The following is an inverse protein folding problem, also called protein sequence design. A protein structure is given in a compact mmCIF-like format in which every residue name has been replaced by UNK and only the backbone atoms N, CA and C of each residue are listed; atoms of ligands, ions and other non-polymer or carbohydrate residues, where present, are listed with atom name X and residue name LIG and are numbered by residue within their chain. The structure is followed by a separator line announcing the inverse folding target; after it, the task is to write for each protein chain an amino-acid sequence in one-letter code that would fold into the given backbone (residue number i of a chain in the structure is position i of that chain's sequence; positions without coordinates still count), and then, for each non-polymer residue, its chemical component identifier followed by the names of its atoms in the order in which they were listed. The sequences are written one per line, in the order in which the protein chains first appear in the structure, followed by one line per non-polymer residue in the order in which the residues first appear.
data_IF_852467712387
#
_entry.id   IF_852467712387
#
_cell.length_a   1.000
_cell.length_b   1.000
_cell.length_c   1.000
_cell.angle_alpha   90.00
_cell.angle_beta   90.00
_cell.angle_gamma   90.00
#
_symmetry.space_group_name_H-M   'P 1'
#
loop_
_entity.id
_entity.type
_entity.pdbx_description
1 polymer ?
#
# COMPACT_ATOMS: atom_id res chain seq x y z
N UNK A 1 -45.77 29.07 -84.04
CA UNK A 1 -46.53 28.25 -84.11
C UNK A 1 -46.33 26.49 -83.76
N UNK A 2 -46.50 26.12 -82.47
CA UNK A 2 -47.34 24.84 -82.36
C UNK A 2 -47.53 23.34 -83.59
N UNK A 3 -46.69 22.40 -83.01
CA UNK A 3 -47.35 21.79 -81.71
C UNK A 3 -46.80 20.25 -81.97
N UNK A 4 -47.04 19.46 -80.99
CA UNK A 4 -46.38 17.85 -81.17
C UNK A 4 -45.63 16.98 -81.56
N UNK A 5 -44.93 16.58 -79.79
CA UNK A 5 -45.62 15.64 -79.27
C UNK A 5 -45.84 14.23 -79.62
N UNK A 6 -45.43 13.09 -78.88
CA UNK A 6 -45.57 11.34 -78.75
C UNK A 6 -44.42 11.11 -79.76
N UNK A 7 -43.60 10.34 -79.01
CA UNK A 7 -43.66 9.26 -78.09
C UNK A 7 -43.59 8.03 -78.87
N UNK A 8 -42.56 6.53 -78.83
CA UNK A 8 -42.84 5.57 -78.76
C UNK A 8 -42.75 4.62 -79.62
N UNK A 9 -41.09 4.49 -80.07
CA UNK A 9 -40.32 3.05 -80.51
C UNK A 9 -39.62 2.44 -79.95
N UNK A 10 -40.15 1.13 -79.26
CA UNK A 10 -39.33 0.26 -78.77
C UNK A 10 -37.96 -0.30 -79.85
N UNK A 11 -36.73 -0.18 -79.70
CA UNK A 11 -35.70 -1.08 -80.08
C UNK A 11 -34.46 -1.30 -78.86
N UNK A 12 -34.43 -2.62 -78.50
CA UNK A 12 -32.85 -3.46 -78.22
C UNK A 12 -32.33 -2.53 -77.92
N UNK A 13 -31.04 -2.91 -76.55
CA UNK A 13 -30.11 -3.46 -76.52
C UNK A 13 -29.59 -3.17 -75.31
N UNK A 14 -29.04 -4.47 -74.92
CA UNK A 14 -29.16 -4.38 -73.46
C UNK A 14 -27.35 -2.69 -72.65
N UNK A 15 -28.02 -2.73 -71.93
CA UNK A 15 -27.12 -1.96 -70.86
C UNK A 15 -27.37 -2.36 -69.39
N UNK A 16 -26.22 -3.01 -68.77
CA UNK A 16 -25.78 -3.32 -67.57
C UNK A 16 -26.03 -2.18 -66.16
N UNK A 17 -26.81 -2.38 -65.50
CA UNK A 17 -27.09 -1.25 -64.44
C UNK A 17 -25.10 -1.29 -63.70
N UNK A 18 -24.98 -0.05 -63.57
CA UNK A 18 -23.86 0.05 -62.39
C UNK A 18 -24.80 0.33 -61.50
N UNK A 19 -24.52 -0.84 -60.64
CA UNK A 19 -24.92 -0.89 -59.38
C UNK A 19 -24.11 0.37 -58.76
N UNK A 20 -24.03 1.28 -58.89
CA UNK A 20 -23.30 2.38 -58.54
C UNK A 20 -23.31 2.13 -56.88
N UNK A 21 -22.28 1.72 -56.08
CA UNK A 21 -22.16 0.93 -55.01
C UNK A 21 -21.53 3.22 -54.37
N UNK A 22 -22.68 3.59 -54.34
CA UNK A 22 -22.72 4.20 -52.75
C UNK A 22 -22.13 3.78 -52.16
N UNK A 23 -20.68 3.79 -51.35
CA UNK A 23 -19.63 3.78 -50.70
C UNK A 23 -20.24 4.29 -49.44
N UNK A 24 -20.43 3.86 -48.34
CA UNK A 24 -20.88 4.57 -46.91
C UNK A 24 -19.17 5.00 -46.74
N UNK A 25 -18.76 6.63 -46.85
CA UNK A 25 -17.54 6.91 -46.68
C UNK A 25 -18.00 7.30 -44.84
N UNK A 26 -17.77 6.03 -44.42
CA UNK A 26 -17.18 5.80 -42.78
C UNK A 26 -16.06 6.75 -42.75
N UNK A 27 -16.73 8.18 -42.19
CA UNK A 27 -15.39 9.06 -42.26
C UNK A 27 -14.28 8.70 -40.35
N UNK A 28 -13.79 7.13 -40.10
CA UNK A 28 -13.37 6.94 -39.07
C UNK A 28 -12.38 8.31 -38.66
N UNK A 29 -13.10 8.65 -37.91
CA UNK A 29 -12.40 9.35 -36.55
C UNK A 29 -11.26 8.59 -36.11
N UNK A 30 -10.42 9.21 -36.14
CA UNK A 30 -9.55 8.85 -35.44
C UNK A 30 -9.08 9.54 -34.30
N UNK A 31 -9.84 9.23 -33.18
CA UNK A 31 -9.69 9.96 -32.26
C UNK A 31 -8.13 9.76 -32.00
N UNK A 32 -7.40 11.06 -31.77
CA UNK A 32 -5.87 10.83 -31.70
C UNK A 32 -6.09 11.15 -30.27
N UNK A 33 -6.06 10.67 -29.37
CA UNK A 33 -5.99 11.07 -27.60
C UNK A 33 -4.93 10.69 -27.49
N UNK A 34 -3.85 11.16 -26.78
CA UNK A 34 -2.89 11.88 -26.32
C UNK A 34 -2.43 11.45 -25.03
N UNK A 35 -1.79 10.64 -24.94
CA UNK A 35 -0.83 10.60 -23.47
C UNK A 35 0.49 10.96 -23.04
N UNK A 36 0.97 11.57 -22.07
CA UNK A 36 2.41 11.96 -21.77
C UNK A 36 2.86 12.01 -20.51
N UNK A 37 3.90 12.60 -20.20
CA UNK A 37 3.94 12.90 -18.94
C UNK A 37 5.75 12.58 -18.70
N UNK A 38 6.57 12.98 -17.39
CA UNK A 38 8.01 12.82 -16.94
C UNK A 38 8.04 12.14 -16.27
N UNK A 39 8.64 11.10 -15.86
CA UNK A 39 9.38 9.45 -14.96
C UNK A 39 10.35 10.63 -14.21
N UNK A 40 10.59 10.70 -12.59
CA UNK A 40 11.89 10.99 -12.38
C UNK A 40 11.56 10.35 -10.61
N UNK A 41 12.93 9.86 -10.16
CA UNK A 41 12.91 9.73 -8.98
C UNK A 41 12.66 10.70 -7.94
N UNK A 42 12.19 10.32 -6.90
CA UNK A 42 11.46 10.95 -5.71
C UNK A 42 12.34 11.58 -4.83
N UNK A 43 13.42 11.01 -4.91
CA UNK A 43 14.50 11.72 -3.56
C UNK A 43 15.93 12.21 -4.41
N UNK A 44 15.96 12.41 -5.58
CA UNK A 44 17.08 12.57 -6.13
C UNK A 44 16.71 13.90 -7.36
N UNK A 45 15.14 13.71 -7.83
CA UNK A 45 14.89 14.14 -9.17
C UNK A 45 15.24 13.85 -9.96
N UNK A 46 16.03 12.65 -10.55
CA UNK A 46 17.02 12.36 -11.53
C UNK A 46 15.39 11.54 -12.91
N UNK A 47 15.80 11.95 -13.75
CA UNK A 47 14.99 11.66 -14.45
C UNK A 47 15.17 10.42 -15.26
N UNK A 48 14.38 9.30 -15.11
CA UNK A 48 14.34 8.27 -15.26
C UNK A 48 14.52 7.66 -16.52
N UNK A 49 15.18 7.45 -17.59
CA UNK A 49 15.36 7.11 -18.88
C UNK A 49 15.42 5.67 -18.44
N UNK A 50 14.65 4.96 -20.01
CA UNK A 50 14.13 3.78 -20.24
C UNK A 50 13.33 3.02 -19.32
N UNK A 51 12.28 4.05 -18.26
CA UNK A 51 11.48 3.11 -17.89
C UNK A 51 10.15 3.07 -18.68
N UNK A 52 9.56 1.23 -17.85
CA UNK A 52 8.59 0.96 -18.79
C UNK A 52 7.12 1.77 -19.11
N UNK A 53 6.40 1.82 -20.19
CA UNK A 53 4.80 2.95 -19.54
C UNK A 53 4.05 1.92 -20.53
N UNK A 54 3.67 1.50 -19.44
CA UNK A 54 2.65 0.48 -20.29
C UNK A 54 0.96 0.99 -20.12
N UNK A 55 0.07 1.02 -21.17
CA UNK A 55 -1.28 1.28 -20.93
C UNK A 55 -2.28 0.11 -21.37
N UNK A 56 -2.63 -0.03 -19.98
CA UNK A 56 -3.67 -1.49 -19.94
C UNK A 56 -5.35 -1.11 -20.16
N UNK A 57 -6.24 -1.87 -21.12
CA UNK A 57 -7.59 -1.82 -20.36
C UNK A 57 -7.56 -1.87 -18.91
N UNK A 58 -8.25 -0.70 -18.56
CA UNK A 58 -9.04 -0.79 -16.69
C UNK A 58 -9.44 -2.24 -16.22
N UNK A 59 -10.87 -2.73 -17.51
CA UNK A 59 -11.59 -3.60 -17.32
C UNK A 59 -10.94 -4.88 -17.40
N UNK A 60 -9.85 -5.29 -18.27
CA UNK A 60 -9.60 -6.90 -17.97
C UNK A 60 -7.74 -6.94 -18.13
N UNK A 61 -7.03 -5.62 -18.01
CA UNK A 61 -6.04 -5.47 -17.93
C UNK A 61 -4.92 -5.94 -19.25
N UNK A 62 -6.06 -5.96 -20.84
CA UNK A 62 -5.26 -6.06 -21.85
C UNK A 62 -4.54 -4.91 -22.67
N UNK A 63 -3.21 -4.84 -22.71
CA UNK A 63 -2.09 -4.27 -23.01
C UNK A 63 -2.52 -3.38 -24.65
N UNK A 64 -2.45 -2.39 -24.23
CA UNK A 64 -2.51 -1.35 -25.15
C UNK A 64 -2.16 -0.59 -26.32
N UNK A 65 -1.22 -0.47 -25.22
CA UNK A 65 0.15 0.71 -26.21
C UNK A 65 1.19 0.27 -24.64
N UNK A 66 2.85 0.08 -25.54
CA UNK A 66 4.10 0.76 -24.43
C UNK A 66 4.83 1.57 -25.09
N UNK A 67 5.72 2.08 -24.27
CA UNK A 67 6.51 3.12 -24.61
C UNK A 67 7.68 2.78 -23.53
N UNK A 68 8.86 3.32 -24.16
CA UNK A 68 9.56 3.91 -22.90
C UNK A 68 10.31 5.19 -22.96
N UNK A 69 10.67 5.44 -21.41
CA UNK A 69 10.77 7.01 -21.46
C UNK A 69 11.91 7.57 -22.19
N UNK A 70 12.32 8.80 -22.67
CA UNK A 70 13.50 9.07 -23.07
C UNK A 70 14.62 9.81 -22.40
N UNK A 71 15.64 10.22 -22.29
CA UNK A 71 16.79 10.85 -21.53
C UNK A 71 16.45 11.58 -20.62
N UNK A 72 15.61 12.30 -21.03
CA UNK A 72 14.75 13.16 -20.25
C UNK A 72 13.52 12.72 -19.37
N UNK A 73 13.61 11.90 -19.50
CA UNK A 73 12.29 11.04 -18.50
C UNK A 73 10.87 11.01 -19.07
N UNK A 74 10.90 11.92 -20.04
CA UNK A 74 9.39 12.08 -20.47
C UNK A 74 8.39 10.83 -21.48
N UNK A 75 7.85 10.65 -21.64
CA UNK A 75 7.10 9.99 -23.00
C UNK A 75 6.08 10.18 -23.24
N UNK A 76 5.70 9.83 -24.41
CA UNK A 76 4.67 10.31 -25.10
C UNK A 76 3.88 9.28 -25.79
N UNK A 77 2.80 8.64 -26.12
CA UNK A 77 1.90 7.94 -26.65
C UNK A 77 0.87 8.36 -27.38
N UNK A 78 -0.04 8.16 -28.56
CA UNK A 78 -1.17 9.12 -28.94
C UNK A 78 -2.25 7.84 -29.85
N UNK A 79 -2.97 7.96 -30.16
CA UNK A 79 -3.85 7.08 -31.03
C UNK A 79 -4.93 6.22 -30.09
N UNK A 80 -5.12 6.78 -29.15
CA UNK A 80 -5.91 6.35 -28.00
C UNK A 80 -7.19 6.40 -28.09
N UNK A 81 -8.47 5.51 -27.85
CA UNK A 81 -9.51 5.61 -28.33
C UNK A 81 -10.36 5.91 -27.25
N UNK A 82 -11.43 6.82 -26.71
CA UNK A 82 -11.88 7.32 -25.52
C UNK A 82 -12.50 5.80 -24.82
N UNK A 83 -12.89 6.07 -23.82
CA UNK A 83 -12.13 5.03 -22.95
C UNK A 83 -11.51 4.96 -21.80
N UNK A 84 -11.58 4.10 -20.46
CA UNK A 84 -11.14 3.92 -19.12
C UNK A 84 -9.83 2.91 -19.20
N UNK A 85 -8.52 3.31 -18.73
CA UNK A 85 -7.41 2.84 -18.80
C UNK A 85 -6.44 2.57 -17.34
N UNK A 86 -5.83 1.68 -17.25
CA UNK A 86 -4.52 2.04 -16.44
C UNK A 86 -3.27 2.11 -16.70
N UNK A 87 -2.73 3.51 -16.29
CA UNK A 87 -1.11 3.71 -16.52
C UNK A 87 -0.12 2.38 -15.52
N UNK A 88 0.21 2.08 -16.52
CA UNK A 88 1.55 1.37 -15.68
C UNK A 88 3.04 1.36 -16.02
N UNK A 89 3.62 1.72 -14.79
CA UNK A 89 5.05 2.29 -14.68
C UNK A 89 6.16 1.27 -13.88
N UNK A 90 7.07 1.04 -14.48
CA UNK A 90 8.03 -0.19 -13.99
C UNK A 90 9.57 0.65 -14.19
N UNK A 91 10.35 0.20 -13.17
CA UNK A 91 11.89 0.87 -13.34
C UNK A 91 12.59 -0.36 -12.56
N UNK A 92 13.83 -0.71 -13.10
CA UNK A 92 14.73 -1.58 -12.16
C UNK A 92 15.11 -0.72 -10.81
N UNK A 93 14.37 -1.27 -9.75
CA UNK A 93 14.80 -0.83 -8.51
C UNK A 93 13.50 -0.09 -7.52
N UNK A 94 12.96 0.26 -8.27
CA UNK A 94 11.78 1.44 -7.84
C UNK A 94 10.75 0.52 -7.96
N UNK A 95 9.75 1.03 -6.73
CA UNK A 95 8.56 0.39 -6.79
C UNK A 95 7.63 1.02 -7.95
N UNK A 96 6.44 -0.22 -8.57
CA UNK A 96 6.09 0.08 -9.53
C UNK A 96 4.61 1.56 -9.33
N UNK A 97 4.47 2.11 -10.21
CA UNK A 97 3.65 3.32 -10.03
C UNK A 97 2.21 2.73 -11.10
N UNK A 98 1.23 3.06 -10.48
CA UNK A 98 -0.08 2.66 -11.62
C UNK A 98 -1.21 3.83 -11.00
N UNK A 99 -1.53 4.29 -12.02
CA UNK A 99 -2.82 5.07 -11.91
C UNK A 99 -4.03 4.80 -12.96
N UNK A 100 -5.64 4.80 -12.35
CA UNK A 100 -6.42 4.97 -13.67
C UNK A 100 -6.97 5.89 -13.89
N UNK A 101 -7.47 6.34 -15.54
CA UNK A 101 -7.55 7.54 -15.77
C UNK A 101 -9.02 7.17 -17.11
N UNK A 102 -9.27 8.25 -17.93
CA UNK A 102 -10.41 7.86 -18.97
C UNK A 102 -10.04 8.87 -20.05
N UNK A 103 -10.19 8.92 -20.58
CA UNK A 103 -10.08 9.62 -21.84
C UNK A 103 -11.28 9.66 -23.03
N UNK A 104 -11.96 11.19 -22.66
CA UNK A 104 -13.08 11.09 -23.46
C UNK A 104 -12.72 11.85 -24.73
N UNK A 105 -14.23 12.40 -25.61
CA UNK A 105 -14.25 13.65 -26.44
C UNK A 105 -14.07 15.01 -26.32
N UNK A 106 -14.27 15.21 -24.99
CA UNK A 106 -13.67 16.28 -24.45
C UNK A 106 -12.13 16.42 -23.78
N UNK A 107 -11.60 14.97 -23.48
CA UNK A 107 -10.30 14.71 -22.31
C UNK A 107 -9.74 14.21 -23.56
N UNK A 108 -8.85 14.90 -25.00
CA UNK A 108 -8.36 14.51 -25.80
C UNK A 108 -6.51 14.44 -25.25
N UNK A 109 -5.91 14.62 -24.64
CA UNK A 109 -5.05 14.86 -23.89
C UNK A 109 -4.91 14.65 -22.10
N UNK A 110 -4.27 13.24 -21.72
CA UNK A 110 -3.97 12.73 -20.51
C UNK A 110 -2.72 13.45 -20.13
N UNK A 111 -2.04 14.60 -19.59
CA UNK A 111 -0.64 14.70 -19.44
C UNK A 111 -0.71 14.27 -17.12
N UNK A 112 0.47 13.41 -17.37
CA UNK A 112 0.52 13.23 -16.39
C UNK A 112 1.47 13.79 -15.47
N UNK A 113 1.78 14.82 -16.00
CA UNK A 113 3.16 15.70 -15.39
C UNK A 113 4.31 14.92 -15.19
N UNK A 114 4.79 15.07 -13.63
CA UNK A 114 5.78 14.53 -13.21
C UNK A 114 4.75 13.14 -12.35
N UNK A 115 5.53 11.97 -12.98
CA UNK A 115 5.11 10.86 -12.13
C UNK A 115 6.28 10.56 -11.79
N UNK A 116 6.81 10.64 -9.91
CA UNK A 116 7.00 10.94 -9.13
C UNK A 116 7.77 8.47 -8.35
N UNK A 117 8.59 8.13 -8.74
CA UNK A 117 8.86 6.83 -8.82
C UNK A 117 9.50 6.75 -7.36
N UNK A 118 9.89 5.67 -6.36
CA UNK A 118 10.31 6.06 -5.08
C UNK A 118 11.08 4.16 -4.90
N UNK A 119 12.87 4.52 -4.89
CA UNK A 119 13.31 3.54 -4.87
C UNK A 119 12.80 2.51 -3.62
N UNK A 120 12.96 1.27 -3.93
CA UNK A 120 12.29 0.31 -3.00
C UNK A 120 13.08 -0.04 -1.75
N UNK A 121 14.83 0.34 -2.20
CA UNK A 121 15.73 0.60 -1.28
C UNK A 121 15.01 1.73 0.44
N UNK A 122 14.50 2.41 -0.30
CA UNK A 122 13.87 3.58 0.63
C UNK A 122 12.61 3.56 1.57
N UNK A 123 11.71 2.21 0.64
CA UNK A 123 10.28 1.53 1.20
C UNK A 123 10.95 0.89 2.56
N UNK A 124 12.35 -0.30 1.90
CA UNK A 124 12.54 -1.27 2.55
C UNK A 124 13.00 -0.32 3.81
N UNK A 125 14.01 0.68 4.20
CA UNK A 125 14.74 1.35 5.12
C UNK A 125 13.64 2.51 5.75
N UNK A 126 12.34 2.40 5.46
CA UNK A 126 11.43 2.86 5.82
C UNK A 126 10.55 1.95 7.10
N UNK A 127 10.31 0.68 6.41
CA UNK A 127 9.77 -0.08 7.07
C UNK A 127 10.75 -0.87 7.95
N UNK A 128 12.29 -0.60 7.67
CA UNK A 128 13.24 -1.16 8.68
C UNK A 128 13.30 -0.47 9.85
N UNK A 129 12.91 0.94 9.61
CA UNK A 129 13.16 1.77 10.69
C UNK A 129 11.85 1.84 11.76
N UNK A 130 10.67 1.87 10.87
CA UNK A 130 9.53 1.56 11.87
C UNK A 130 9.67 0.27 12.34
N UNK A 131 10.27 -0.94 12.27
CA UNK A 131 10.72 -2.41 12.76
C UNK A 131 11.77 -1.80 13.53
N UNK A 132 12.67 -1.27 13.72
CA UNK A 132 13.85 -1.27 14.59
C UNK A 132 13.50 -0.78 16.15
N UNK A 133 12.42 0.42 15.95
CA UNK A 133 11.40 0.46 16.94
C UNK A 133 10.72 -0.83 17.16
N UNK A 134 11.40 -2.10 17.54
CA UNK A 134 10.56 -3.55 17.79
C UNK A 134 10.03 -3.30 19.21
N UNK A 135 8.50 -3.00 19.05
CA UNK A 135 8.08 -2.98 20.05
C UNK A 135 8.02 -4.05 21.19
N UNK A 136 8.15 -5.20 20.52
CA UNK A 136 8.13 -6.42 20.96
C UNK A 136 9.24 -7.66 20.63
N UNK A 137 10.17 -7.91 21.28
CA UNK A 137 11.20 -8.95 21.02
C UNK A 137 11.21 -10.20 21.97
N UNK A 138 10.95 -11.40 21.37
CA UNK A 138 10.86 -12.95 22.00
C UNK A 138 12.43 -13.07 21.38
N UNK A 139 12.50 -13.84 23.30
CA UNK A 139 14.28 -13.72 23.63
C UNK A 139 13.87 -15.12 24.32
N UNK A 140 13.72 -16.56 23.64
CA UNK A 140 13.43 -17.78 24.22
C UNK A 140 12.11 -17.90 24.85
N UNK A 141 11.81 -17.82 26.19
CA UNK A 141 10.53 -17.92 26.49
C UNK A 141 10.29 -16.41 27.41
N UNK A 142 11.03 -15.46 27.16
CA UNK A 142 10.87 -14.28 27.63
C UNK A 142 10.27 -13.39 26.48
N UNK A 143 9.24 -12.51 26.59
CA UNK A 143 8.60 -11.72 25.71
C UNK A 143 9.31 -10.21 26.48
N UNK A 144 9.93 -9.40 25.65
CA UNK A 144 10.34 -7.97 25.88
C UNK A 144 9.65 -6.98 25.24
N UNK A 145 9.14 -6.42 26.20
CA UNK A 145 8.78 -4.79 25.35
C UNK A 145 9.34 -3.80 25.44
N UNK A 146 9.27 -2.97 24.13
CA UNK A 146 10.35 -1.86 24.16
C UNK A 146 8.96 -1.08 24.50
N UNK A 147 9.46 -0.21 25.99
CA UNK A 147 8.55 1.11 26.51
C UNK A 147 8.53 1.99 25.26
N UNK A 148 9.76 2.56 25.29
CA UNK A 148 9.76 3.82 23.93
C UNK A 148 9.48 3.72 22.56
N UNK A 149 8.39 2.51 22.65
CA UNK A 149 8.07 2.02 21.30
C UNK A 149 6.48 2.57 21.45
N UNK A 150 6.08 2.96 22.69
CA UNK A 150 4.37 3.12 23.14
C UNK A 150 4.45 4.76 23.53
N UNK A 151 3.73 5.43 22.69
CA UNK A 151 3.38 6.79 23.09
C UNK A 151 2.43 7.18 23.96
N UNK A 152 3.14 7.43 25.50
CA UNK A 152 1.87 8.06 26.42
C UNK A 152 2.06 9.68 26.83
N UNK A 153 1.42 10.16 27.59
CA UNK A 153 1.46 11.30 28.21
C UNK A 153 2.76 11.64 28.71
N UNK A 154 2.85 12.97 29.17
CA UNK A 154 4.20 13.16 29.74
C UNK A 154 4.28 12.83 31.41
N UNK A 155 3.21 12.56 32.04
CA UNK A 155 3.19 11.86 33.59
C UNK A 155 2.47 10.96 33.64
N UNK A 156 2.52 9.83 32.63
CA UNK A 156 2.08 8.63 32.76
C UNK A 156 2.57 7.64 33.27
N UNK A 157 1.85 7.02 34.36
CA UNK A 157 2.36 5.76 35.27
C UNK A 157 2.69 4.49 34.36
N UNK A 158 3.58 3.60 35.10
CA UNK A 158 3.82 2.52 34.60
C UNK A 158 2.38 1.32 34.53
N UNK A 159 1.21 1.57 34.91
CA UNK A 159 0.25 1.07 34.94
C UNK A 159 -0.69 1.45 33.55
N UNK A 160 -0.03 2.89 32.79
CA UNK A 160 -0.54 3.27 32.00
C UNK A 160 0.17 2.34 30.38
N UNK A 161 1.59 2.50 30.60
CA UNK A 161 2.83 1.76 29.65
C UNK A 161 2.03 0.14 29.85
N UNK A 162 1.87 -0.38 30.61
CA UNK A 162 1.13 -1.52 30.90
C UNK A 162 -0.23 -2.20 30.32
N UNK A 163 -1.03 -1.19 30.28
CA UNK A 163 -2.11 -1.23 29.54
C UNK A 163 -2.46 -1.38 27.76
N UNK A 164 -1.04 -0.63 27.77
CA UNK A 164 -0.69 -0.30 26.23
C UNK A 164 -0.12 -1.74 25.38
N UNK A 165 0.40 -2.54 26.51
CA UNK A 165 1.02 -3.67 26.12
C UNK A 165 0.01 -4.82 24.95
N UNK A 166 0.33 -5.39 24.61
CA UNK A 166 -0.56 -6.30 23.79
C UNK A 166 -0.41 -8.00 24.71
N UNK A 167 -1.49 -8.37 25.33
CA UNK A 167 -1.57 -9.69 26.13
C UNK A 167 -1.44 -9.21 27.59
N UNK A 168 -1.39 -7.85 27.56
CA UNK A 168 -1.39 -7.25 29.31
C UNK A 168 -2.44 -6.46 29.69
N UNK A 169 -3.32 -6.93 30.77
CA UNK A 169 -4.10 -6.16 31.23
C UNK A 169 -4.30 -6.05 32.62
N UNK A 170 -4.62 -4.53 33.08
CA UNK A 170 -4.25 -3.93 34.08
C UNK A 170 -6.13 -3.46 34.52
N UNK A 171 -6.30 -4.15 35.99
CA UNK A 171 -7.92 -4.06 36.18
C UNK A 171 -7.81 -2.97 37.25
N UNK A 172 -9.04 -2.09 37.55
CA UNK A 172 -9.30 -1.16 38.50
C UNK A 172 -8.55 -1.02 40.04
N UNK A 173 -8.26 -2.53 40.32
CA UNK A 173 -7.73 -2.79 41.53
C UNK A 173 -6.43 -2.79 41.67
N UNK A 174 -5.79 -2.49 39.87
CA UNK A 174 -4.44 -2.67 39.61
C UNK A 174 -3.67 -3.90 39.64
N UNK A 175 -4.74 -4.91 39.80
CA UNK A 175 -4.04 -6.29 39.77
C UNK A 175 -3.56 -6.51 38.27
N UNK A 176 -2.43 -7.25 37.54
CA UNK A 176 -2.18 -7.34 36.66
C UNK A 176 -2.07 -8.51 36.26
N UNK A 177 -2.79 -8.96 34.35
CA UNK A 177 -3.11 -10.32 33.96
C UNK A 177 -2.13 -10.12 33.10
N UNK A 178 -1.18 -11.11 32.62
CA UNK A 178 -0.80 -11.41 31.36
C UNK A 178 -1.59 -13.17 30.37
N UNK A 179 -1.99 -12.51 29.30
CA UNK A 179 -2.34 -13.85 28.31
C UNK A 179 -3.54 -14.77 29.15
N UNK A 180 -4.14 -13.96 30.15
CA UNK A 180 -4.96 -14.62 30.71
C UNK A 180 -4.99 -15.17 32.08
N UNK A 181 -3.30 -15.42 32.26
CA UNK A 181 -2.52 -15.60 34.10
C UNK A 181 -2.71 -14.17 35.09
N UNK A 182 -2.93 -14.75 36.02
CA UNK A 182 -2.50 -13.28 37.24
C UNK A 182 -0.90 -13.21 37.18
N UNK A 183 -0.38 -11.97 37.44
CA UNK A 183 0.92 -12.01 37.34
C UNK A 183 1.18 -11.59 39.40
N UNK A 184 1.67 -12.70 39.98
CA UNK A 184 2.45 -12.83 41.40
C UNK A 184 2.92 -12.15 41.74
N UNK A 185 4.19 -12.04 40.66
CA UNK A 185 5.13 -10.82 41.17
C UNK A 185 5.77 -9.96 40.25
N UNK A 186 6.34 -9.07 40.42
CA UNK A 186 6.83 -7.86 39.71
C UNK A 186 8.47 -7.51 40.05
N UNK A 187 9.57 -7.54 39.47
CA UNK A 187 10.68 -7.29 39.24
C UNK A 187 10.81 -6.04 38.78
N UNK A 188 12.31 -5.18 39.69
CA UNK A 188 12.78 -3.31 39.19
C UNK A 188 13.90 -3.93 39.11
N UNK A 189 14.84 -3.70 37.87
CA UNK A 189 16.10 -4.17 37.39
C UNK A 189 16.18 -5.69 37.82
N UNK A 190 15.45 -6.30 38.15
CA UNK A 190 16.25 -7.67 38.36
C UNK A 190 15.64 -8.38 39.99
N UNK A 191 15.56 -6.88 40.68
CA UNK A 191 15.35 -7.52 41.95
C UNK A 191 13.61 -7.40 42.53
N UNK A 192 13.10 -8.15 43.34
CA UNK A 192 11.80 -7.98 44.03
C UNK A 192 12.25 -7.18 44.58
N UNK A 193 10.73 -5.85 44.26
CA UNK A 193 10.55 -4.50 44.51
C UNK A 193 9.64 -4.59 45.49
N UNK A 194 9.30 -4.17 47.00
CA UNK A 194 8.61 -4.43 48.28
C UNK A 194 7.55 -5.76 48.71
N UNK A 195 7.82 -6.57 48.58
CA UNK A 195 7.05 -7.46 49.77
C UNK A 195 6.20 -8.22 49.10
N UNK A 196 4.96 -8.35 49.10
CA UNK A 196 4.18 -9.02 48.67
C UNK A 196 2.39 -8.50 48.12
N UNK A 197 2.97 -6.80 47.46
CA UNK A 197 1.56 -6.80 46.91
C UNK A 197 2.76 -5.81 45.25
N UNK A 198 2.14 -6.30 43.82
CA UNK A 198 2.91 -5.99 43.23
C UNK A 198 2.29 -5.00 42.68
N UNK A 199 1.08 -4.02 43.03
CA UNK A 199 0.37 -3.02 42.19
C UNK A 199 0.90 -2.11 42.78
N UNK A 200 2.01 -1.94 43.93
CA UNK A 200 2.21 -0.62 44.43
C UNK A 200 3.53 -0.23 43.66
N UNK A 201 4.59 -1.17 42.82
CA UNK A 201 5.29 0.04 41.79
C UNK A 201 4.75 0.59 40.60
N UNK A 202 3.96 -0.44 40.01
CA UNK A 202 3.54 -0.27 38.50
C UNK A 202 2.46 1.37 39.34
N UNK A 203 2.04 1.48 40.12
CA UNK A 203 0.52 2.79 40.47
C UNK A 203 1.93 4.03 40.73
N UNK A 204 3.22 3.79 40.96
CA UNK A 204 4.24 4.97 41.54
C UNK A 204 5.65 5.01 40.80
N UNK A 205 5.42 4.58 39.91
CA UNK A 205 6.75 4.48 38.95
C UNK A 205 6.21 5.39 37.79
N UNK A 206 7.13 6.43 37.31
CA UNK A 206 6.61 7.38 36.01
C UNK A 206 7.27 5.74 34.92
N UNK A 207 6.30 6.20 33.54
CA UNK A 207 6.42 5.49 32.61
C UNK A 207 7.41 5.63 31.80
N UNK A 208 8.13 7.18 32.08
CA UNK A 208 9.32 7.47 30.98
C UNK A 208 10.57 7.02 31.69
N UNK A 209 10.90 6.29 32.83
CA UNK A 209 11.81 5.77 33.78
C UNK A 209 12.10 4.14 33.01
N UNK A 210 11.29 4.27 32.65
CA UNK A 210 10.71 2.48 32.17
C UNK A 210 12.24 2.41 30.32
N UNK A 211 12.90 1.72 30.58
CA UNK A 211 13.63 1.45 28.93
C UNK A 211 12.40 -0.07 28.21
N UNK A 212 12.15 -0.57 29.24
CA UNK A 212 12.00 -2.26 28.80
C UNK A 212 10.73 -2.71 29.95
N UNK A 213 9.95 -3.59 29.69
CA UNK A 213 9.19 -4.29 30.15
C UNK A 213 9.67 -5.89 29.78
N UNK A 214 9.78 -6.94 30.91
CA UNK A 214 10.14 -8.19 30.62
C UNK A 214 8.88 -9.49 30.79
N UNK A 215 7.98 -10.08 30.21
CA UNK A 215 7.14 -11.00 30.23
C UNK A 215 8.35 -12.29 30.56
N UNK A 216 8.16 -13.32 31.81
CA UNK A 216 9.02 -14.36 31.15
C UNK A 216 8.26 -15.32 32.68
N UNK A 217 7.64 -16.71 32.29
CA UNK A 217 7.56 -17.91 33.42
C UNK A 217 8.65 -17.88 34.17
N UNK A 218 8.51 -17.61 35.43
CA UNK A 218 9.82 -18.09 36.50
C UNK A 218 8.72 -19.21 37.10
N UNK A 219 9.27 -20.89 37.08
CA UNK A 219 9.32 -21.49 37.86
C UNK A 219 9.04 -20.52 39.38
N UNK A 220 8.37 -21.96 40.37
CA UNK A 220 8.20 -21.62 41.49
C UNK A 220 9.55 -21.70 42.52
N UNK A 221 9.86 -20.89 43.54
CA UNK A 221 11.32 -21.00 44.32
C UNK A 221 11.29 -22.40 44.63
N UNK A 222 9.92 -23.29 45.44
CA UNK A 222 9.63 -24.36 45.75
C UNK A 222 10.08 -25.17 44.70
N UNK A 223 9.79 -25.27 43.18
CA UNK A 223 10.05 -26.18 42.10
C UNK A 223 11.25 -26.13 42.30
N UNK A 224 12.07 -25.08 42.15
CA UNK A 224 13.63 -24.66 41.45
C UNK A 224 14.51 -25.35 43.07
N UNK A 225 13.92 -25.53 44.10
CA UNK A 225 14.99 -26.01 45.12
C UNK A 225 14.68 -27.59 45.18
N UNK A 226 13.79 -28.38 45.42
CA UNK A 226 13.35 -29.44 44.89
C UNK A 226 13.39 -30.41 43.83
N UNK A 227 13.33 -29.98 42.68
CA UNK A 227 13.25 -30.24 41.46
C UNK A 227 11.82 -31.16 41.08
N UNK A 228 10.97 -31.30 42.20
CA UNK A 228 9.67 -31.33 42.01
C UNK A 228 8.55 -30.20 41.00
N UNK A 229 8.31 -30.81 39.78
CA UNK A 229 7.20 -30.04 39.53
C UNK A 229 6.12 -30.30 40.22
N UNK A 230 5.66 -29.60 41.15
CA UNK A 230 4.31 -28.83 41.49
C UNK A 230 2.79 -29.31 41.02
N UNK A 231 2.64 -30.00 40.10
CA UNK A 231 1.36 -30.46 39.31
C UNK A 231 0.39 -30.61 40.88
N UNK A 232 -0.85 -29.34 40.93
CA UNK A 232 -1.58 -29.52 42.06
C UNK A 232 -1.81 -27.97 42.07
N UNK A 233 -2.31 -26.71 42.05
CA UNK A 233 -4.09 -26.08 41.75
C UNK A 233 -4.10 -25.43 40.59
N UNK A 234 -4.74 -25.04 39.39
CA UNK A 234 -5.33 -24.53 39.20
C UNK A 234 -5.74 -23.01 39.72
#
# INVERSE_FOLDING_TARGET
MILKKLMTILLSTGFALPVFSQQIKQKMEYNNNIIKGIIIDTSTNIKLKDASVIILNSRDSIIRKFTRSQPDGSFFMNGFQDGSYLLYVSYPGYADYSEKFNLGSNNTTKDFNIIEMVLKTNLLKEIIIKGTVSAIRIKGDTTEYNAKAYKLDPNAKVEDLLKRLPGIQVDKDGKISAQGETINKVLVDGEEFFGDDPTLVTRNLRADMVDKVQLFDKKSDQATLTGMNDWIYR
#
